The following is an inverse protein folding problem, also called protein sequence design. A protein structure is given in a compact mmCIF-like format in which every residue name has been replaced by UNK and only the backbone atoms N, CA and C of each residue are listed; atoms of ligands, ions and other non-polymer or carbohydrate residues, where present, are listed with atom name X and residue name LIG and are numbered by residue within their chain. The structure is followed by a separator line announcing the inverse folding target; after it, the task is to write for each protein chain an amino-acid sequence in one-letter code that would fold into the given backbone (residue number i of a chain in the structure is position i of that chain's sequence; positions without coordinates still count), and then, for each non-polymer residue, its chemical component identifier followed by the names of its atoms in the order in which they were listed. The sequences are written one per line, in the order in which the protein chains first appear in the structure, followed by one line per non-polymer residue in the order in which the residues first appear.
data_IF_649844293738
#
_entry.id   IF_649844293738
#
_cell.length_a   1.000
_cell.length_b   1.000
_cell.length_c   1.000
_cell.angle_alpha   90.00
_cell.angle_beta   90.00
_cell.angle_gamma   90.00
#
_symmetry.space_group_name_H-M   'P 1'
#
loop_
_entity.id
_entity.type
_entity.pdbx_description
1 polymer ?
#
# COMPACT_ATOMS: atom_id res chain seq x y z
N UNK A 1 -6.15 8.87 16.48
CA UNK A 1 -6.11 7.81 16.56
C UNK A 1 -5.47 7.18 16.61
N UNK A 2 -3.75 7.46 16.26
CA UNK A 2 -2.48 6.75 16.28
C UNK A 2 -2.50 6.21 17.72
N UNK A 3 -2.87 6.53 18.84
CA UNK A 3 -2.86 6.31 20.24
C UNK A 3 -3.76 4.75 20.43
N UNK A 4 -4.70 4.47 19.92
CA UNK A 4 -5.62 3.24 20.06
C UNK A 4 -4.89 1.98 19.58
N UNK A 5 -4.16 2.00 18.43
CA UNK A 5 -3.26 0.73 18.05
C UNK A 5 -1.90 0.57 18.97
N UNK A 6 -1.49 1.89 19.13
CA UNK A 6 -0.29 1.66 20.09
C UNK A 6 -0.67 1.06 21.59
N UNK A 7 -2.09 1.72 22.14
CA UNK A 7 -2.59 1.14 23.49
C UNK A 7 -3.00 -0.73 23.37
N UNK A 8 -3.57 -0.92 22.09
CA UNK A 8 -3.71 -2.60 21.57
C UNK A 8 -2.19 -3.29 21.39
N UNK A 9 -1.57 -3.12 20.79
CA UNK A 9 0.30 -3.12 20.79
C UNK A 9 0.84 -3.56 21.82
N UNK A 10 0.61 -2.80 22.64
CA UNK A 10 1.05 -2.73 24.32
C UNK A 10 0.66 -3.78 25.02
N UNK A 11 -0.68 -4.07 24.95
CA UNK A 11 -1.82 -4.79 25.80
C UNK A 11 -1.60 -6.28 25.04
N UNK A 12 -1.24 -6.28 24.08
CA UNK A 12 -1.01 -7.96 23.49
C UNK A 12 -0.08 -8.33 23.24
N UNK A 13 1.52 -7.10 23.24
CA UNK A 13 2.62 -7.73 23.70
C UNK A 13 2.53 -8.33 24.71
N UNK A 14 2.58 -7.89 25.80
CA UNK A 14 2.72 -8.16 27.58
C UNK A 14 1.80 -9.03 27.62
N UNK A 15 0.42 -9.48 27.17
CA UNK A 15 -0.35 -10.91 26.96
C UNK A 15 0.28 -11.78 26.41
N UNK A 16 1.08 -11.69 25.54
CA UNK A 16 1.54 -12.60 24.91
C UNK A 16 2.75 -13.28 25.26
N UNK A 17 3.91 -12.13 26.14
CA UNK A 17 4.66 -13.05 26.73
C UNK A 17 3.95 -14.12 28.21
N UNK A 18 3.19 -14.12 28.67
CA UNK A 18 2.58 -14.66 29.86
C UNK A 18 1.73 -15.79 28.80
N UNK A 19 1.04 -16.03 27.84
CA UNK A 19 0.38 -17.02 27.61
C UNK A 19 1.86 -17.65 26.70
N UNK A 20 2.79 -16.85 26.36
CA UNK A 20 3.77 -18.01 26.04
C UNK A 20 4.48 -19.13 27.37
N UNK A 21 4.57 -18.37 28.45
CA UNK A 21 4.83 -18.62 29.52
C UNK A 21 4.40 -19.80 30.33
N UNK A 22 2.64 -19.83 29.72
CA UNK A 22 2.17 -20.86 29.87
C UNK A 22 1.76 -22.08 29.16
N UNK A 23 2.40 -21.84 28.13
CA UNK A 23 2.50 -23.55 27.24
C UNK A 23 0.92 -22.78 25.88
N UNK A 24 0.16 -21.28 26.02
CA UNK A 24 -0.95 -21.57 25.45
C UNK A 24 -0.54 -20.82 24.14
N UNK A 25 0.15 -21.62 23.12
CA UNK A 25 0.90 -21.34 21.85
C UNK A 25 0.20 -20.49 20.72
N UNK A 26 -1.26 -21.22 20.60
CA UNK A 26 -2.33 -20.57 20.08
C UNK A 26 -2.65 -19.73 20.26
N UNK A 27 -3.14 -18.96 21.33
CA UNK A 27 -3.36 -17.82 21.88
C UNK A 27 -2.00 -16.46 21.67
N UNK A 28 -0.93 -17.18 22.01
CA UNK A 28 0.33 -16.43 21.28
C UNK A 28 0.53 -16.17 20.11
N UNK A 29 0.17 -17.10 19.03
CA UNK A 29 0.37 -16.63 17.66
C UNK A 29 -0.61 -15.66 17.45
N UNK A 30 -2.12 -15.66 17.52
CA UNK A 30 -3.27 -15.43 17.47
C UNK A 30 -2.50 -13.40 17.70
N UNK A 31 -1.95 -13.54 18.94
CA UNK A 31 -1.83 -12.23 19.25
C UNK A 31 -1.18 -11.48 18.78
N UNK A 32 -0.04 -12.27 17.89
CA UNK A 32 1.27 -11.82 17.50
C UNK A 32 0.35 -11.14 16.08
N UNK A 33 -0.45 -12.71 15.40
CA UNK A 33 -0.76 -11.93 14.30
C UNK A 33 -1.74 -10.68 14.07
N UNK A 34 -2.28 -10.17 15.43
CA UNK A 34 -3.06 -8.88 15.28
C UNK A 34 -2.40 -7.62 15.92
N UNK A 35 -1.02 -7.93 16.45
CA UNK A 35 0.10 -7.21 16.34
C UNK A 35 1.08 -6.69 15.20
N UNK A 36 1.11 -7.51 14.31
CA UNK A 36 1.29 -7.25 12.75
C UNK A 36 0.32 -6.40 12.01
N UNK A 37 -0.80 -7.28 12.28
CA UNK A 37 -1.94 -5.84 11.52
C UNK A 37 -1.91 -4.57 11.96
N UNK A 38 -1.60 -4.42 13.35
CA UNK A 38 -1.77 -3.13 14.11
C UNK A 38 -0.56 -2.53 13.51
N UNK A 39 0.81 -2.96 13.51
CA UNK A 39 1.79 -2.35 12.89
C UNK A 39 2.13 -2.00 11.05
N UNK A 40 0.97 -2.73 10.82
CA UNK A 40 0.76 -2.27 9.18
C UNK A 40 -0.31 -1.34 9.01
N UNK A 41 -1.20 -1.55 9.59
CA UNK A 41 -2.26 -0.14 9.45
C UNK A 41 -1.20 1.24 10.21
N UNK A 42 -0.48 1.28 10.92
CA UNK A 42 0.18 1.87 12.07
C UNK A 42 1.20 2.67 10.49
N UNK A 43 1.81 2.07 9.96
CA UNK A 43 2.49 2.11 8.58
C UNK A 43 2.02 2.85 7.82
N UNK A 44 0.57 2.45 7.45
CA UNK A 44 -0.10 3.05 6.20
C UNK A 44 -0.55 4.83 7.01
N UNK A 45 -0.50 4.66 8.35
CA UNK A 45 -1.55 5.68 8.72
C UNK A 45 0.04 7.14 8.40
N UNK A 46 1.28 6.41 9.18
CA UNK A 46 2.60 7.28 9.12
C UNK A 46 2.70 8.12 7.63
N UNK A 47 2.19 6.62 6.68
CA UNK A 47 2.82 6.99 4.83
C UNK A 47 2.02 7.94 4.34
N UNK A 48 0.69 8.15 5.19
CA UNK A 48 -0.04 8.91 4.59
C UNK A 48 0.26 10.33 5.27
N UNK A 49 0.62 10.74 6.54
CA UNK A 49 1.18 11.52 7.09
C UNK A 49 2.11 12.29 6.70
N UNK A 50 3.25 11.49 6.24
CA UNK A 50 4.49 11.89 5.77
C UNK A 50 4.25 12.18 4.23
N UNK A 51 3.02 11.77 3.58
CA UNK A 51 2.91 12.53 2.02
C UNK A 51 2.22 13.69 2.13
N UNK A 52 0.96 13.75 2.74
CA UNK A 52 0.54 15.38 3.16
C UNK A 52 1.63 16.01 3.70
N UNK A 53 2.25 15.99 4.62
CA UNK A 53 3.13 17.26 5.60
C UNK A 53 3.85 17.34 4.37
N UNK A 54 4.85 16.94 3.67
CA UNK A 54 5.60 17.08 2.19
C UNK A 54 4.96 17.94 1.23
N UNK A 55 3.89 18.76 1.89
CA UNK A 55 3.76 19.71 0.63
C UNK A 55 5.14 20.94 0.25
N UNK A 56 5.41 21.22 -0.82
CA UNK A 56 6.33 22.44 -1.01
C UNK A 56 8.18 21.59 -1.05
N UNK A 57 8.24 20.65 -2.10
CA UNK A 57 9.26 21.17 -3.25
C UNK A 57 8.91 20.49 -4.75
N UNK A 58 8.86 21.54 -5.30
CA UNK A 58 8.16 21.25 -7.05
C UNK A 58 9.88 20.63 -7.45
N UNK A 59 10.93 20.32 -6.65
CA UNK A 59 12.05 19.95 -8.00
C UNK A 59 12.15 18.07 -7.88
N UNK A 60 12.29 18.07 -8.79
CA UNK A 60 12.17 16.16 -9.36
C UNK A 60 11.57 15.80 -10.48
N UNK A 61 12.54 15.15 -11.47
CA UNK A 61 12.33 14.07 -12.07
C UNK A 61 12.22 13.05 -12.30
N UNK A 62 10.68 12.03 -12.00
CA UNK A 62 10.63 10.84 -11.88
C UNK A 62 10.54 9.94 -13.19
N UNK A 63 11.05 9.24 -13.86
CA UNK A 63 10.16 7.84 -14.77
C UNK A 63 9.73 7.16 -13.95
N UNK A 64 8.46 7.14 -14.64
CA UNK A 64 7.12 6.47 -14.18
C UNK A 64 7.33 4.90 -14.24
N UNK A 65 8.46 4.04 -15.30
CA UNK A 65 8.28 2.79 -15.19
C UNK A 65 9.27 2.29 -14.10
N UNK A 66 10.54 3.29 -13.80
CA UNK A 66 11.10 2.74 -12.88
C UNK A 66 10.30 3.32 -11.00
N UNK A 67 9.94 3.81 -11.36
CA UNK A 67 9.44 3.86 -10.33
C UNK A 67 7.97 2.87 -10.04
N UNK A 68 7.32 2.44 -10.93
CA UNK A 68 6.64 1.63 -11.04
C UNK A 68 7.57 -0.18 -10.19
N UNK A 69 8.39 -0.03 -11.45
CA UNK A 69 9.15 -1.43 -10.92
C UNK A 69 9.56 -1.90 -9.83
N UNK A 70 10.16 -0.34 -9.12
CA UNK A 70 10.92 -0.40 -7.51
C UNK A 70 9.50 -0.81 -6.59
N UNK A 71 8.33 0.02 -6.95
CA UNK A 71 6.90 -0.48 -6.08
C UNK A 71 6.68 -2.08 -6.25
N UNK A 72 6.75 -2.75 -6.91
CA UNK A 72 6.30 -4.06 -7.50
C UNK A 72 7.47 -4.31 -7.14
N UNK A 73 8.45 -4.39 -7.27
CA UNK A 73 10.07 -5.45 -6.19
C UNK A 73 9.46 -4.77 -4.51
N UNK A 74 9.16 -4.38 -4.11
CA UNK A 74 9.14 -3.99 -3.04
C UNK A 74 8.02 -4.93 -2.28
N UNK A 75 6.69 -4.66 -3.28
CA UNK A 75 5.70 -5.67 -2.61
C UNK A 75 5.86 -7.10 -3.30
N UNK A 76 6.88 -7.31 -4.08
CA UNK A 76 7.38 -8.92 -4.21
C UNK A 76 6.59 -9.57 -3.62
N UNK A 77 7.64 -10.01 -2.37
CA UNK A 77 7.02 -10.94 -1.26
C UNK A 77 5.46 -11.57 -1.14
N UNK A 78 4.31 -9.61 -1.22
CA UNK A 78 2.87 -9.94 -1.62
C UNK A 78 2.61 -10.52 -2.40
N UNK A 79 2.85 -9.88 -3.54
CA UNK A 79 2.36 -10.56 -4.71
C UNK A 79 2.70 -12.18 -5.27
N UNK A 80 3.48 -12.73 -4.60
CA UNK A 80 3.90 -13.67 -4.71
C UNK A 80 2.77 -14.98 -3.65
N UNK A 81 1.94 -14.15 -2.98
CA UNK A 81 1.23 -14.74 -1.91
C UNK A 81 -0.08 -14.60 -2.71
N UNK A 82 -0.42 -13.41 -2.98
CA UNK A 82 -1.97 -13.02 -3.62
C UNK A 82 -1.87 -13.71 -5.23
N UNK A 83 -1.13 -13.81 -6.02
CA UNK A 83 -1.09 -14.43 -7.10
C UNK A 83 -1.86 -13.20 -8.19
N UNK A 84 -1.61 -12.22 -8.27
CA UNK A 84 -2.33 -10.84 -9.04
C UNK A 84 -1.99 -11.25 -10.46
N UNK A 85 -2.54 -11.09 -11.01
CA UNK A 85 -2.15 -10.19 -12.08
C UNK A 85 -2.26 -8.83 -12.52
N UNK A 86 -0.91 -8.73 -13.09
CA UNK A 86 -0.79 -6.81 -13.14
C UNK A 86 -0.79 -6.97 -15.04
N UNK A 87 -1.65 -6.32 -15.45
CA UNK A 87 -1.55 -5.86 -16.49
C UNK A 87 -1.28 -4.65 -16.87
N UNK A 88 -0.21 -4.08 -17.50
CA UNK A 88 0.21 -2.42 -17.23
C UNK A 88 0.11 -1.81 -19.03
N UNK A 89 -0.46 -0.50 -19.08
CA UNK A 89 -0.77 -0.22 -20.00
C UNK A 89 -0.72 1.12 -20.29
N UNK A 90 0.23 1.89 -20.70
CA UNK A 90 0.38 3.32 -20.61
C UNK A 90 1.03 3.52 -22.28
N UNK A 91 -0.15 4.80 -22.48
CA UNK A 91 -0.48 5.17 -23.88
C UNK A 91 1.24 5.66 -24.75
N UNK A 92 2.12 5.91 -24.05
CA UNK A 92 2.90 6.03 -24.70
C UNK A 92 4.46 4.85 -24.73
N UNK A 93 5.41 4.95 -25.55
CA UNK A 93 6.34 3.62 -25.24
C UNK A 93 6.80 3.68 -24.03
N UNK A 94 7.60 2.40 -23.40
CA UNK A 94 7.91 2.47 -22.07
C UNK A 94 9.04 2.45 -21.81
N UNK A 95 9.13 3.43 -21.23
CA UNK A 95 10.23 4.34 -20.55
C UNK A 95 10.45 5.57 -20.76
N UNK A 96 9.51 6.47 -21.12
CA UNK A 96 9.41 7.90 -22.12
C UNK A 96 8.66 8.84 -21.32
N UNK A 97 8.17 8.32 -20.16
CA UNK A 97 6.83 8.86 -19.22
C UNK A 97 7.98 9.42 -18.06
N UNK A 98 8.05 10.95 -18.36
CA UNK A 98 8.75 11.46 -16.98
C UNK A 98 7.69 12.55 -16.37
N UNK A 99 7.79 12.73 -15.43
CA UNK A 99 6.79 13.24 -14.33
C UNK A 99 7.18 14.09 -13.38
N UNK A 100 6.91 15.42 -13.05
CA UNK A 100 7.19 16.39 -12.34
C UNK A 100 7.40 16.22 -11.36
N UNK A 101 7.79 15.31 -10.45
CA UNK A 101 7.63 14.30 -9.14
C UNK A 101 9.36 14.01 -8.66
N UNK A 102 9.56 14.18 -7.54
CA UNK A 102 10.56 13.33 -6.70
C UNK A 102 10.06 11.63 -7.06
N UNK A 103 11.58 10.97 -7.71
CA UNK A 103 11.35 9.83 -8.20
C UNK A 103 11.27 8.61 -6.98
N UNK A 104 11.60 9.03 -5.37
CA UNK A 104 11.47 8.81 -4.33
C UNK A 104 9.63 8.73 -3.92
N UNK A 105 9.33 10.15 -4.09
CA UNK A 105 7.33 9.87 -3.33
C UNK A 105 7.18 9.43 -4.56
N UNK A 106 7.08 9.22 -5.42
CA UNK A 106 6.14 8.75 -6.58
C UNK A 106 6.47 7.13 -6.49
N UNK A 107 7.53 6.64 -6.09
CA UNK A 107 7.41 5.17 -5.75
C UNK A 107 7.03 5.33 -4.27
N UNK A 108 6.72 5.77 -3.27
CA UNK A 108 5.92 5.82 -1.89
C UNK A 108 4.38 5.80 -2.39
N UNK A 109 3.89 6.99 -3.46
CA UNK A 109 2.63 6.86 -3.67
C UNK A 109 2.31 5.38 -4.01
N UNK A 110 2.82 5.58 -5.40
CA UNK A 110 2.70 3.50 -6.09
C UNK A 110 2.54 2.82 -4.79
N UNK A 111 3.57 2.45 -4.06
CA UNK A 111 3.44 1.29 -2.95
C UNK A 111 2.24 1.58 -2.03
N UNK A 112 2.25 2.49 -1.81
CA UNK A 112 0.35 2.45 -1.24
C UNK A 112 -0.72 2.15 -1.60
N UNK A 113 -0.86 3.00 -3.08
CA UNK A 113 -2.03 2.58 -3.66
C UNK A 113 -2.05 1.04 -4.10
N UNK A 114 -0.98 0.48 -5.04
CA UNK A 114 -1.16 -0.82 -5.15
C UNK A 114 -1.03 -1.53 -3.71
N UNK A 115 -0.46 -1.65 -2.43
CA UNK A 115 -0.67 -2.24 -1.16
C UNK A 115 -1.68 -1.86 -1.34
N UNK A 116 -2.66 -0.89 -0.77
CA UNK A 116 -4.00 -0.59 -0.45
C UNK A 116 -4.99 -1.67 -1.40
N UNK A 117 -4.78 -1.56 -2.58
CA UNK A 117 -5.13 -2.90 -4.13
C UNK A 117 -5.25 -3.83 -3.77
N UNK A 118 -3.63 -4.03 -3.22
CA UNK A 118 -3.72 -6.08 -2.72
C UNK A 118 -4.45 -6.00 -1.67
N UNK A 119 -4.48 -5.26 -0.89
CA UNK A 119 -5.60 -5.51 0.13
C UNK A 119 -6.54 -5.55 -0.08
N UNK A 120 -7.54 -4.65 -1.21
CA UNK A 120 -9.04 -4.55 -1.07
C UNK A 120 -9.00 -5.87 -2.09
N UNK A 121 -8.16 -6.65 -2.89
CA UNK A 121 -8.42 -7.90 -3.03
C UNK A 121 -8.21 -9.16 -2.73
N UNK A 122 -7.99 -9.06 -1.41
CA UNK A 122 -8.11 -10.07 -0.64
C UNK A 122 -8.81 -11.14 -0.59
N UNK A 123 -10.02 -10.98 -0.72
CA UNK A 123 -11.08 -12.13 -0.59
C UNK A 123 -11.46 -12.46 -2.39
N UNK A 124 -10.50 -11.43 -3.22
CA UNK A 124 -10.96 -12.21 -4.39
C UNK A 124 -10.19 -13.45 -5.32
N UNK A 125 -11.12 -14.36 -6.10
CA UNK A 125 -10.46 -15.40 -6.74
C UNK A 125 -9.56 -14.70 -7.84
N UNK A 126 -9.77 -14.32 -8.64
CA UNK A 126 -9.43 -13.48 -9.66
C UNK A 126 -8.55 -12.15 -9.91
N UNK A 127 -7.81 -11.87 -8.56
CA UNK A 127 -7.17 -10.79 -8.55
C UNK A 127 -6.29 -9.92 -9.74
N UNK A 128 -6.95 -8.93 -10.38
CA UNK A 128 -6.19 -7.89 -11.16
C UNK A 128 -6.01 -6.89 -10.86
N UNK A 129 -4.88 -6.52 -11.04
CA UNK A 129 -4.64 -5.06 -10.89
C UNK A 129 -3.98 -4.47 -12.43
N UNK A 130 -5.06 -3.35 -12.47
CA UNK A 130 -4.36 -2.04 -13.88
C UNK A 130 -3.85 -0.89 -13.36
N UNK A 131 -2.46 -1.23 -14.34
CA UNK A 131 -1.89 0.05 -14.00
C UNK A 131 -1.97 0.96 -15.56
N UNK A 132 -2.83 2.25 -15.64
CA UNK A 132 -3.05 2.63 -16.63
C UNK A 132 -2.24 3.89 -17.01
N UNK A 133 -1.43 4.63 -17.85
CA UNK A 133 -1.10 5.97 -18.38
C UNK A 133 -1.58 6.37 -19.08
N UNK A 134 -2.11 7.44 -19.49
CA UNK A 134 -2.47 8.39 -20.52
C UNK A 134 -2.32 10.23 -20.43
N UNK A 135 -1.52 10.38 -21.10
CA UNK A 135 -1.42 12.12 -21.19
C UNK A 135 -2.80 12.84 -21.68
N UNK A 136 -2.97 13.71 -20.18
CA UNK A 136 -4.20 14.29 -20.82
C UNK A 136 -4.03 15.43 -21.67
N UNK A 137 -3.22 16.18 -21.78
CA UNK A 137 -2.40 17.04 -22.97
C UNK A 137 -1.98 18.29 -21.53
N UNK A 138 -2.48 18.37 -20.10
CA UNK A 138 -2.54 19.32 -19.10
C UNK A 138 -1.87 18.86 -18.07
N UNK A 139 -1.40 17.62 -17.93
CA UNK A 139 -1.44 16.53 -17.13
C UNK A 139 -1.04 15.06 -17.46
N UNK A 140 -0.04 14.28 -17.04
CA UNK A 140 -0.32 12.94 -16.97
C UNK A 140 -1.05 12.50 -16.16
N UNK A 141 -2.05 11.31 -16.23
CA UNK A 141 -2.81 10.83 -15.55
C UNK A 141 -2.43 9.09 -15.47
N UNK A 142 -2.07 8.78 -14.39
CA UNK A 142 -2.31 7.41 -13.66
C UNK A 142 -3.12 6.72 -13.14
N UNK A 143 -3.74 6.13 -13.78
CA UNK A 143 -5.03 5.04 -12.75
C UNK A 143 -4.35 3.88 -12.25
N UNK A 144 -4.36 4.17 -11.28
CA UNK A 144 -4.20 2.10 -9.98
C UNK A 144 -5.31 1.75 -10.14
N UNK A 145 -5.95 0.74 -10.97
CA UNK A 145 -7.13 0.18 -10.56
C UNK A 145 -7.07 -1.46 -10.06
N UNK A 146 -7.96 -1.93 -9.29
CA UNK A 146 -8.34 -3.10 -8.60
C UNK A 146 -9.74 -3.22 -9.34
N UNK A 147 -10.25 -5.16 -8.89
CA UNK A 147 -10.76 -5.74 -8.94
C UNK A 147 -11.38 -6.29 -7.86
N UNK A 148 -11.12 -5.50 -6.52
CA UNK A 148 -11.59 -5.08 -5.01
C UNK A 148 -13.17 -4.88 -5.00
N UNK A 149 -14.15 -5.04 -4.16
CA UNK A 149 -15.13 -4.52 -3.88
C UNK A 149 -15.37 -3.20 -3.62
N UNK A 150 -14.52 -2.18 -4.13
CA UNK A 150 -14.51 -0.77 -4.04
C UNK A 150 -14.78 -0.23 -2.46
N UNK A 151 -14.98 1.02 -2.76
CA UNK A 151 -14.49 1.38 -1.52
C UNK A 151 -16.88 1.70 -0.94
N UNK A 152 -16.67 1.27 0.13
CA UNK A 152 -18.32 1.52 1.07
C UNK A 152 -18.88 2.81 0.77
N UNK A 153 -19.97 3.15 0.37
CA UNK A 153 -20.65 4.33 0.23
C UNK A 153 -20.14 4.91 1.20
N UNK A 154 -20.38 4.54 2.90
CA UNK A 154 -20.27 5.54 4.41
C UNK A 154 -18.97 5.53 4.80
N UNK A 155 -17.78 4.73 4.01
CA UNK A 155 -16.49 4.91 3.90
C UNK A 155 -15.79 6.52 2.93
N UNK A 156 -16.78 6.70 2.10
CA UNK A 156 -16.73 8.46 1.31
C UNK A 156 -17.33 9.30 1.37
N UNK A 157 -17.44 9.86 2.86
CA UNK A 157 -17.96 10.82 3.44
C UNK A 157 -16.73 12.03 4.02
N UNK A 158 -15.71 11.40 3.74
CA UNK A 158 -14.46 11.95 4.28
C UNK A 158 -13.47 12.94 2.98
#
# INVERSE_FOLDING_TARGET
ELNQPLAALRTLSGNTVRFLQRGALDIASSNLHTINELVDRMGKITASLRAFARRSDDGGEARLDQAVDAALMLLHPRLQRTNVRIDRDYAQEPGDVCLAIDQTRLEQILVNLIGNALDAMRDQVDRRLWLTGADTGSHFQLDVRDNGPGIAPDARVH
#
